data_IF_004351505812
#
_entry.id   IF_004351505812
#
_cell.length_a   1.000
_cell.length_b   1.000
_cell.length_c   1.000
_cell.angle_alpha   90.00
_cell.angle_beta   90.00
_cell.angle_gamma   90.00
#
_symmetry.space_group_name_H-M   'P 1'
#
loop_
_entity.id
_entity.type
_entity.pdbx_description
1 polymer ?
#
# COMPACT_ATOMS: atom_id res chain seq x y z
N UNK A 1 9.53 -5.28 -12.51
CA UNK A 1 10.85 -4.87 -11.56
C UNK A 1 10.55 -5.70 -9.90
N UNK A 2 8.86 -5.98 -9.92
CA UNK A 2 8.74 -6.04 -8.23
C UNK A 2 8.62 -7.41 -7.54
N UNK A 3 9.67 -8.51 -8.81
CA UNK A 3 9.49 -9.73 -8.91
C UNK A 3 7.96 -10.64 -8.18
N UNK A 4 6.90 -10.02 -9.43
CA UNK A 4 5.63 -10.54 -8.98
C UNK A 4 5.52 -10.37 -10.86
N UNK A 5 4.60 -11.61 -11.07
CA UNK A 5 4.04 -11.59 -12.35
C UNK A 5 2.51 -10.93 -12.45
N UNK A 6 2.14 -10.01 -13.44
CA UNK A 6 0.81 -9.52 -13.47
C UNK A 6 0.24 -9.84 -12.73
N UNK A 7 -0.40 -11.35 -12.46
CA UNK A 7 -1.67 -11.92 -12.16
C UNK A 7 -1.34 -11.79 -10.38
N UNK A 8 0.01 -12.30 -10.33
CA UNK A 8 0.00 -11.88 -8.56
C UNK A 8 0.31 -10.56 -8.30
N UNK A 9 0.67 -9.27 -9.08
CA UNK A 9 0.49 -7.81 -8.91
C UNK A 9 -1.38 -7.55 -8.99
N UNK A 10 -1.84 -7.85 -9.79
CA UNK A 10 -3.54 -7.80 -9.58
C UNK A 10 -4.46 -8.51 -8.51
N UNK A 11 -3.63 -9.59 -8.45
CA UNK A 11 -4.27 -9.95 -6.88
C UNK A 11 -3.51 -9.52 -5.59
N UNK A 12 -2.57 -9.00 -5.25
CA UNK A 12 -2.52 -8.43 -4.29
C UNK A 12 -2.80 -6.88 -4.19
N UNK A 13 -3.21 -6.12 -5.22
CA UNK A 13 -4.34 -5.03 -5.35
C UNK A 13 -5.64 -5.23 -5.08
N UNK A 14 -5.95 -6.72 -4.84
CA UNK A 14 -7.08 -6.99 -4.82
C UNK A 14 -7.42 -7.62 -3.17
N UNK A 15 -6.39 -8.11 -2.71
CA UNK A 15 -6.25 -8.36 -1.06
C UNK A 15 -6.55 -7.06 -0.45
N UNK A 16 -5.46 -6.36 -1.30
CA UNK A 16 -5.65 -4.83 -0.35
C UNK A 16 -6.65 -4.41 -0.34
N UNK A 17 -8.06 -3.92 -1.32
CA UNK A 17 -8.75 -3.60 -1.34
C UNK A 17 -10.13 -4.43 -0.26
N UNK A 18 -9.71 -5.65 -0.53
CA UNK A 18 -11.03 -6.78 0.22
C UNK A 18 -10.22 -6.72 1.89
N UNK A 19 -8.95 -6.27 2.10
CA UNK A 19 -8.52 -6.42 3.33
C UNK A 19 -8.97 -5.27 4.42
N UNK A 20 -8.94 -3.53 3.52
CA UNK A 20 -9.21 -2.51 3.76
C UNK A 20 -11.48 -2.73 3.91
N UNK A 21 -11.74 -3.42 3.09
CA UNK A 21 -13.10 -3.14 3.26
C UNK A 21 -13.60 -4.53 4.53
N UNK A 22 -13.13 -5.46 4.68
CA UNK A 22 -13.67 -6.62 5.41
C UNK A 22 -13.10 -5.91 6.92
N UNK A 23 -11.46 -5.23 7.10
CA UNK A 23 -11.44 -4.78 8.34
C UNK A 23 -12.35 -3.34 8.54
N UNK A 24 -12.18 -2.90 7.84
CA UNK A 24 -12.52 -0.85 8.32
C UNK A 24 -14.02 -1.13 8.26
N UNK A 25 -14.73 -1.51 7.25
CA UNK A 25 -16.10 -1.08 7.34
C UNK A 25 -16.86 -1.57 8.66
N UNK A 26 -16.31 -2.65 9.97
CA UNK A 26 -17.02 -2.64 11.50
C UNK A 26 -16.04 -1.21 12.06
N UNK A 27 -15.34 -0.45 11.90
CA UNK A 27 -14.52 0.44 12.50
C UNK A 27 -15.57 1.96 11.51
N UNK A 28 -15.73 2.10 10.52
CA UNK A 28 -16.41 3.11 9.76
C UNK A 28 -16.76 2.67 8.23
N UNK A 29 -18.42 2.63 8.12
CA UNK A 29 -18.21 1.67 6.73
C UNK A 29 -18.45 2.81 6.11
N UNK A 30 -18.99 4.00 6.03
CA UNK A 30 -18.64 4.62 4.89
C UNK A 30 -16.95 5.41 4.80
N UNK A 31 -15.72 5.35 5.45
CA UNK A 31 -14.89 5.29 5.17
C UNK A 31 -13.62 4.27 4.53
N UNK A 32 -14.78 2.93 4.63
CA UNK A 32 -14.17 1.75 4.40
C UNK A 32 -14.54 1.83 2.39
N UNK A 33 -15.63 2.11 2.83
CA UNK A 33 -15.93 2.41 1.28
C UNK A 33 -15.47 3.34 0.26
N UNK A 34 -15.27 4.36 0.64
CA UNK A 34 -14.07 5.62 0.34
C UNK A 34 -12.71 4.80 0.04
N UNK A 35 -12.45 4.13 0.80
CA UNK A 35 -10.93 4.02 1.06
C UNK A 35 -10.37 2.49 0.44
N UNK A 36 -11.41 1.50 0.08
CA UNK A 36 -11.28 0.20 -0.67
C UNK A 36 -11.17 0.58 -2.27
N UNK A 37 -11.40 1.30 -2.77
CA UNK A 37 -11.27 1.70 -3.96
C UNK A 37 -10.09 2.05 -4.36
N UNK A 38 -9.41 3.02 -3.09
CA UNK A 38 -8.07 3.41 -3.14
C UNK A 38 -7.35 2.54 -3.00
N UNK A 39 -7.04 1.45 -2.12
CA UNK A 39 -6.43 0.40 -1.72
C UNK A 39 -6.08 -0.53 -3.04
N UNK A 40 -7.65 -0.28 -4.17
CA UNK A 40 -7.19 -1.47 -5.20
C UNK A 40 -6.13 -0.83 -6.20
N UNK A 41 -6.34 0.77 -6.19
CA UNK A 41 -5.81 1.50 -7.34
C UNK A 41 -3.96 2.28 -6.68
N UNK A 42 -3.81 1.72 -5.59
CA UNK A 42 -2.76 2.60 -4.84
C UNK A 42 -1.57 1.95 -5.55
N UNK A 43 -1.30 1.37 -6.14
CA UNK A 43 -0.17 0.36 -6.66
C UNK A 43 0.33 0.94 -7.73
N UNK A 44 -0.51 1.82 -8.75
CA UNK A 44 -0.34 1.99 -9.86
C UNK A 44 0.55 2.94 -10.26
N UNK A 45 1.52 3.58 -9.60
CA UNK A 45 3.18 4.01 -9.76
C UNK A 45 4.22 3.06 -9.66
N UNK A 46 4.03 2.27 -9.24
CA UNK A 46 4.65 0.62 -8.58
C UNK A 46 4.94 0.18 -10.83
N UNK A 47 3.70 0.47 -11.66
CA UNK A 47 3.80 0.25 -12.96
C UNK A 47 4.96 0.94 -13.58
N UNK A 48 4.51 2.45 -13.28
CA UNK A 48 5.62 3.43 -14.07
C UNK A 48 6.75 3.46 -13.59
N UNK A 49 6.80 3.07 -12.41
CA UNK A 49 8.41 2.88 -11.59
C UNK A 49 9.44 1.44 -12.55
N UNK A 50 8.26 0.18 -12.74
CA UNK A 50 8.67 -0.97 -12.87
C UNK A 50 9.39 -0.42 -14.42
N UNK A 51 8.35 0.24 -15.57
CA UNK A 51 8.95 0.53 -16.85
C UNK A 51 10.06 1.46 -16.82
N UNK A 52 10.44 2.73 -15.82
CA UNK A 52 11.09 3.53 -16.09
C UNK A 52 12.59 2.74 -15.83
N UNK A 53 12.39 1.95 -14.31
CA UNK A 53 13.74 0.74 -14.07
C UNK A 53 14.12 -0.21 -15.33
N UNK A 54 13.31 -0.44 -15.93
CA UNK A 54 13.31 -1.08 -17.42
C UNK A 54 14.17 -0.25 -18.49
N UNK A 55 13.47 0.49 -19.27
CA UNK A 55 13.91 2.03 -19.94
C UNK A 55 15.23 2.08 -19.84
N UNK A 56 16.16 1.99 -17.93
CA UNK A 56 17.08 2.87 -17.55
C UNK A 56 18.19 1.35 -17.81
N UNK A 57 17.98 0.03 -17.78
CA UNK A 57 18.40 -1.10 -18.02
C UNK A 57 18.76 -1.00 -15.83
N UNK A 58 18.52 -0.53 -14.75
CA UNK A 58 18.15 -0.26 -13.73
C UNK A 58 17.52 -2.14 -13.57
N UNK A 59 16.63 -2.93 -14.22
CA UNK A 59 15.76 -3.99 -13.00
C UNK A 59 16.15 -4.64 -12.53
N UNK A 60 17.52 -5.56 -13.06
CA UNK A 60 18.09 -6.80 -12.17
C UNK A 60 18.55 -5.86 -11.11
N UNK A 61 19.33 -4.95 -10.87
CA UNK A 61 19.93 -4.26 -9.46
C UNK A 61 18.57 -4.38 -8.48
N UNK A 62 17.61 -3.64 -9.29
CA UNK A 62 16.57 -3.51 -8.43
C UNK A 62 15.49 -4.47 -7.98
N UNK A 63 15.60 -5.65 -8.78
CA UNK A 63 14.88 -7.28 -7.89
C UNK A 63 15.94 -7.82 -7.01
N UNK A 64 17.07 -7.49 -7.07
CA UNK A 64 18.11 -7.87 -6.14
C UNK A 64 18.15 -6.87 -4.74
N UNK A 65 18.16 -6.07 -4.78
CA UNK A 65 18.35 -4.90 -3.22
C UNK A 65 16.83 -5.30 -3.52
N UNK A 66 15.45 -4.92 -3.43
CA UNK A 66 14.17 -5.28 -3.05
C UNK A 66 14.21 -6.19 -2.17
N UNK A 67 14.53 -7.81 -2.20
CA UNK A 67 14.93 -8.77 -1.63
C UNK A 67 15.84 -8.47 0.02
N UNK A 68 16.15 -7.27 -0.29
CA UNK A 68 17.25 -7.58 1.02
C UNK A 68 17.17 -6.03 2.08
N UNK A 69 16.00 -5.06 1.12
CA UNK A 69 15.64 -4.39 1.58
C UNK A 69 15.09 -4.34 2.53
N UNK A 70 14.78 -3.16 3.78
CA UNK A 70 13.64 -3.60 4.82
C UNK A 70 12.50 -2.74 5.00
N UNK A 71 12.96 -1.67 4.40
CA UNK A 71 11.58 -0.51 3.60
C UNK A 71 11.52 -0.39 2.03
N UNK A 72 10.44 -0.90 1.97
CA UNK A 72 10.53 -1.34 0.14
C UNK A 72 10.72 0.44 -0.50
N UNK A 73 9.36 1.57 0.07
CA UNK A 73 9.71 2.91 -0.33
C UNK A 73 10.79 3.92 -0.27
N UNK A 74 11.58 3.48 1.00
CA UNK A 74 12.94 4.08 0.89
C UNK A 74 13.53 3.63 0.21
N UNK A 75 14.00 2.10 -0.36
CA UNK A 75 14.32 1.84 -1.74
C UNK A 75 14.45 1.91 -2.96
N UNK A 76 12.90 2.40 -2.76
CA UNK A 76 12.42 2.95 -4.27
C UNK A 76 12.82 4.79 -4.85
N UNK A 77 12.95 5.56 -3.05
CA UNK A 77 13.82 6.89 -3.20
C UNK A 77 14.98 6.84 -3.43
N UNK A 78 16.04 6.40 -2.71
CA UNK A 78 17.45 5.72 -3.11
C UNK A 78 17.39 5.47 -4.61
N UNK A 79 16.80 4.41 -5.43
CA UNK A 79 17.33 4.09 -6.69
C UNK A 79 16.77 5.39 -7.52
N UNK A 80 15.26 5.93 -7.25
CA UNK A 80 14.52 6.59 -8.40
C UNK A 80 14.43 7.88 -7.80
N UNK A 81 14.71 8.42 -6.63
CA UNK A 81 14.75 9.74 -6.17
C UNK A 81 13.42 10.21 -6.37
N UNK A 82 11.88 8.87 -6.19
CA UNK A 82 10.95 8.99 -5.82
C UNK A 82 10.46 7.59 -5.27
N UNK A 83 8.80 7.74 -4.80
CA UNK A 83 8.39 6.58 -4.22
C UNK A 83 7.25 6.25 -5.26
N UNK A 84 6.71 4.99 -5.13
CA UNK A 84 5.79 4.69 -6.44
C UNK A 84 4.40 4.95 -5.94
N UNK A 85 4.32 5.37 -4.38
CA UNK A 85 3.03 5.90 -3.93
C UNK A 85 2.85 7.60 -4.79
N UNK A 86 3.80 8.07 -4.58
CA UNK A 86 4.21 9.26 -5.13
C UNK A 86 3.60 9.59 -6.39
N UNK A 87 4.59 8.62 -7.17
CA UNK A 87 3.77 8.78 -8.63
C UNK A 87 2.71 8.51 -8.62
N UNK A 88 1.94 7.37 -7.71
CA UNK A 88 0.17 7.14 -7.91
C UNK A 88 -0.36 8.54 -7.33
N UNK A 89 0.07 9.45 -6.57
CA UNK A 89 -0.32 10.59 -6.66
C UNK A 89 -0.67 11.34 -7.76
N UNK A 90 0.40 11.40 -8.57
CA UNK A 90 1.03 12.15 -9.68
C UNK A 90 -0.19 11.87 -10.87
N UNK A 91 -0.30 10.49 -11.35
CA UNK A 91 -0.73 10.38 -12.45
C UNK A 91 -2.36 10.35 -11.72
N UNK A 92 -2.84 10.34 -10.86
CA UNK A 92 -4.30 10.25 -10.53
C UNK A 92 -4.89 11.94 -10.15
N UNK A 93 -3.77 12.55 -10.09
CA UNK A 93 -3.68 14.10 -10.28
C UNK A 93 -3.76 14.70 -11.79
N UNK A 94 -3.28 13.79 -12.66
CA UNK A 94 -3.19 14.25 -14.15
C UNK A 94 -4.68 13.43 -14.72
N UNK A 95 -4.79 12.41 -14.07
CA UNK A 95 -6.55 11.90 -14.74
C UNK A 95 -7.66 12.40 -13.89
N UNK A 96 -7.50 13.74 -12.97
CA UNK A 96 -8.11 14.14 -12.50
C UNK A 96 -9.08 13.06 -11.86
N UNK A 97 -8.48 12.81 -10.87
CA UNK A 97 -9.56 11.76 -9.76
C UNK A 97 -9.39 12.09 -8.60
N UNK A 98 -9.94 11.54 -7.65
CA UNK A 98 -10.27 12.23 -6.51
C UNK A 98 -9.31 13.19 -5.92
N UNK A 99 -9.72 14.38 -5.11
CA UNK A 99 -8.53 15.32 -5.25
C UNK A 99 -7.74 14.78 -3.43
N UNK A 100 -8.92 13.97 -3.17
CA UNK A 100 -8.59 13.49 -1.58
C UNK A 100 -7.38 12.08 -1.46
N UNK A 101 -7.42 11.33 -2.78
CA UNK A 101 -6.57 10.21 -3.04
C UNK A 101 -5.49 10.64 -3.43
N UNK A 102 -5.31 11.86 -4.69
CA UNK A 102 -4.09 12.65 -4.64
C UNK A 102 -3.33 13.31 -3.32
N UNK A 103 -4.11 13.86 -2.61
CA UNK A 103 -3.34 13.99 -1.30
C UNK A 103 -2.60 13.05 -0.54
N UNK A 104 -3.63 11.56 -0.50
CA UNK A 104 -3.18 10.89 0.84
C UNK A 104 -1.46 10.43 -0.24
N UNK A 105 -1.94 9.84 -1.27
CA UNK A 105 -1.43 9.29 -2.10
C UNK A 105 0.59 9.99 -1.96
N UNK A 106 0.33 11.57 -2.37
CA UNK A 106 1.58 12.17 -2.31
C UNK A 106 2.02 12.14 -1.04
N UNK A 107 1.47 12.11 0.03
CA UNK A 107 1.74 12.49 1.68
C UNK A 107 2.16 10.90 2.46
N UNK A 108 1.73 9.74 1.65
CA UNK A 108 2.20 8.66 2.13
C UNK A 108 3.58 7.87 3.03
N UNK A 109 4.59 9.06 2.08
CA UNK A 109 5.45 8.27 2.46
C UNK A 109 6.77 10.25 2.68
N UNK A 110 6.31 10.83 2.62
CA UNK A 110 6.87 12.02 2.10
C UNK A 110 6.24 13.12 2.81
N UNK A 111 6.23 13.77 3.69
CA UNK A 111 5.59 15.15 4.50
C UNK A 111 5.76 16.43 3.41
N UNK A 112 5.03 16.32 2.71
CA UNK A 112 5.00 17.23 1.62
C UNK A 112 4.00 18.65 1.90
N UNK A 113 2.89 18.32 3.05
CA UNK A 113 2.21 19.35 3.58
C UNK A 113 1.81 18.78 4.80
N UNK A 114 1.83 20.16 5.70
CA UNK A 114 1.60 19.77 7.04
C UNK A 114 0.17 19.13 7.02
N UNK A 115 -0.16 17.50 7.35
CA UNK A 115 -1.45 16.81 7.52
C UNK A 115 -1.70 16.57 8.59
N UNK A 116 -2.95 16.82 9.07
CA UNK A 116 -3.79 16.83 10.09
C UNK A 116 -5.05 16.22 10.58
N UNK A 117 -5.83 15.41 11.41
CA UNK A 117 -6.86 14.90 11.84
C UNK A 117 -7.40 14.00 10.95
N UNK A 118 -7.97 14.35 10.19
CA UNK A 118 -9.39 12.53 9.17
C UNK A 118 -7.90 12.36 8.34
N UNK A 119 -6.77 13.65 7.46
CA UNK A 119 -6.45 13.23 6.40
C UNK A 119 -5.41 12.19 6.90
N UNK A 120 -4.77 12.53 8.07
CA UNK A 120 -4.05 11.75 9.20
C UNK A 120 -4.39 10.50 9.35
N UNK A 121 -5.11 10.22 9.90
CA UNK A 121 -6.33 9.01 10.08
C UNK A 121 -6.05 8.13 8.94
N UNK A 122 -6.81 8.74 7.93
CA UNK A 122 -6.53 7.87 6.37
C UNK A 122 -5.19 7.73 5.88
N UNK A 123 -4.39 8.44 5.95
CA UNK A 123 -3.11 7.81 5.61
C UNK A 123 -2.22 6.65 6.56
N UNK A 124 -2.67 6.86 8.01
CA UNK A 124 -2.48 5.67 8.94
C UNK A 124 -3.52 4.67 8.50
N UNK A 125 -4.41 4.42 8.32
CA UNK A 125 -5.48 3.36 7.79
C UNK A 125 -5.03 2.94 6.29
N UNK A 126 -4.44 3.51 5.46
CA UNK A 126 -3.88 2.98 4.09
C UNK A 126 -1.85 2.26 4.77
N UNK A 127 -1.51 2.86 5.54
CA UNK A 127 0.11 2.62 6.53
C UNK A 127 -0.53 0.79 6.53
N UNK A 128 -1.60 0.55 7.82
CA UNK A 128 -1.91 -0.32 8.00
C UNK A 128 -2.51 -1.69 6.94
N UNK A 129 -2.71 -1.53 5.46
CA UNK A 129 -3.19 -1.75 4.58
C UNK A 129 -2.22 -2.46 3.65
N UNK A 130 -1.08 -1.85 3.24
CA UNK A 130 0.21 -1.10 2.54
C UNK A 130 1.45 -2.33 3.12
N UNK A 131 1.42 -2.21 5.00
CA UNK A 131 2.56 -2.88 5.53
C UNK A 131 2.28 -4.64 5.61
N UNK A 132 0.46 -4.84 5.89
CA UNK A 132 0.25 -6.37 5.98
C UNK A 132 0.11 -6.91 4.37
N UNK A 133 0.06 -6.27 3.46
CA UNK A 133 -0.41 -6.51 2.52
C UNK A 133 1.55 -5.98 0.97
N UNK A 134 1.74 -6.49 0.39
CA UNK A 134 2.87 -5.42 -0.72
C UNK A 134 3.27 -6.69 -1.25
N UNK A 135 4.28 -6.25 -1.98
CA UNK A 135 5.32 -6.74 -3.43
C UNK A 135 6.30 -7.92 -2.68
N UNK A 136 6.57 -7.73 -0.97
CA UNK A 136 7.14 -8.39 -0.64
C UNK A 136 6.39 -9.86 0.10
N UNK A 137 5.62 -9.24 0.82
CA UNK A 137 4.88 -9.98 1.99
C UNK A 137 3.20 -9.74 1.79
N UNK A 138 2.09 -10.80 1.31
CA UNK A 138 1.12 -11.05 1.46
C UNK A 138 0.33 -11.45 2.41
N UNK A 139 -0.18 -10.93 3.11
CA UNK A 139 -0.64 -11.60 4.81
C UNK A 139 0.63 -12.70 5.16
N UNK A 140 2.12 -12.32 5.35
CA UNK A 140 2.82 -13.48 6.17
C UNK A 140 2.66 -12.76 7.56
N UNK A 141 2.90 -13.76 8.62
CA UNK A 141 2.56 -13.45 9.82
C UNK A 141 3.68 -12.48 10.32
N UNK A 142 5.07 -11.90 9.73
CA UNK A 142 5.24 -10.75 10.47
C UNK A 142 4.86 -9.96 9.70
N UNK A 143 3.95 -9.64 8.25
CA UNK A 143 3.57 -8.54 7.59
C UNK A 143 2.21 -8.31 8.78
N UNK A 144 1.54 -9.20 9.07
CA UNK A 144 0.39 -8.91 9.84
C UNK A 144 0.54 -8.26 11.19
N UNK A 145 1.91 -8.77 12.42
CA UNK A 145 2.05 -8.17 13.20
C UNK A 145 2.82 -6.79 13.02
N UNK A 146 3.41 -6.08 11.97
CA UNK A 146 3.64 -4.98 11.74
C UNK A 146 2.51 -4.14 11.60
N UNK A 147 1.16 -4.23 11.06
CA UNK A 147 0.44 -3.42 10.45
C UNK A 147 -0.55 -3.81 11.96
N UNK A 148 -0.37 -4.58 12.65
CA UNK A 148 -0.95 -4.96 13.91
C UNK A 148 -0.64 -3.92 14.49
N UNK A 149 1.31 -3.44 15.09
CA UNK A 149 1.41 -2.25 15.71
C UNK A 149 0.99 -1.35 15.25
N UNK A 150 0.58 -1.05 14.13
CA UNK A 150 -0.21 0.01 13.65
C UNK A 150 -1.72 0.48 14.07
N UNK A 151 -2.28 -0.61 14.05
CA UNK A 151 -3.42 -1.00 14.54
C UNK A 151 -3.86 -0.27 15.77
N UNK A 152 -3.27 -0.77 16.40
CA UNK A 152 -2.82 -0.60 17.75
C UNK A 152 -2.51 1.10 17.86
N UNK A 153 -1.60 1.54 17.42
CA UNK A 153 -0.76 3.08 17.47
C UNK A 153 -2.16 4.03 16.97
N UNK A 154 -3.34 3.56 16.47
CA UNK A 154 -4.60 4.19 16.16
C UNK A 154 -5.18 4.05 17.21
N UNK A 155 -5.66 3.26 17.93
CA UNK A 155 -6.16 3.29 19.33
C UNK A 155 -7.46 2.18 18.86
N UNK A 156 -7.20 1.58 17.47
CA UNK A 156 -8.13 0.31 17.29
C UNK A 156 -7.61 -1.15 17.87
N UNK A 157 -8.81 -2.17 17.36
CA UNK A 157 -8.98 -3.40 17.94
C UNK A 157 -8.27 -4.14 16.86
N UNK A 158 -7.18 -4.66 17.49
CA UNK A 158 -5.77 -5.24 16.93
C UNK A 158 -6.12 -6.79 16.42
N UNK A 159 -7.18 -7.53 17.58
CA UNK A 159 -7.86 -8.62 17.23
C UNK A 159 -8.59 -9.23 16.46
N UNK A 160 -9.45 -7.82 16.13
CA UNK A 160 -10.25 -7.54 14.97
C UNK A 160 -9.48 -7.69 13.72
N UNK A 161 -8.59 -6.85 13.56
CA UNK A 161 -7.77 -6.62 12.43
C UNK A 161 -7.36 -8.22 11.73
N UNK A 162 -6.13 -8.85 13.15
CA UNK A 162 -5.55 -10.10 12.95
C UNK A 162 -6.57 -11.22 12.46
N UNK A 163 -7.76 -11.50 13.11
CA UNK A 163 -8.38 -11.97 12.22
C UNK A 163 -9.24 -12.03 11.37
N UNK A 164 -9.63 -10.86 10.50
CA UNK A 164 -9.83 -10.45 9.25
C UNK A 164 -8.79 -10.77 8.57
N UNK A 165 -7.45 -10.43 8.74
CA UNK A 165 -6.18 -10.71 7.74
C UNK A 165 -6.43 -12.27 7.39
N UNK A 166 -6.01 -12.63 8.72
CA UNK A 166 -6.09 -14.37 8.73
C UNK A 166 -7.25 -15.45 8.06
N UNK A 167 -7.86 -14.73 8.02
CA UNK A 167 -9.26 -15.18 7.26
C UNK A 167 -9.15 -15.16 5.45
N UNK A 168 -8.61 -13.68 5.28
CA UNK A 168 -8.36 -13.81 4.11
C UNK A 168 -7.56 -13.80 3.55
N UNK A 169 -6.14 -14.16 4.53
CA UNK A 169 -4.95 -15.70 3.97
C UNK A 169 -5.36 -17.02 3.86
N UNK A 170 -6.08 -17.03 4.41
CA UNK A 170 -7.15 -18.76 4.23
C UNK A 170 -7.49 -18.83 3.18
N UNK A 171 -8.22 -17.85 2.85
CA UNK A 171 -9.38 -17.81 1.07
C UNK A 171 -8.05 -17.84 0.07
N UNK A 172 -6.73 -17.27 0.14
CA UNK A 172 -6.70 -17.31 -1.10
C UNK A 172 -5.40 -18.30 -1.25
N UNK A 173 -5.30 -19.28 0.39
CA UNK A 173 -4.20 -20.58 -0.26
C UNK A 173 -4.64 -21.49 -0.91
N UNK A 174 -5.86 -21.22 -1.35
CA UNK A 174 -6.54 -22.44 -1.92
C UNK A 174 -6.70 -21.82 -3.65
#
# INVERSE_FOLDING_TARGET
AYNLSPSEFNDMCHIQSHLMMQWYSKIDLRHAQFLAPLSLIMESGKLVLAQELYNSSYTLQFKQGLKDCEVIETYEYEIAGTTSYYLSGLLFEHWNLEPLYVTMLKNLDIEDEIITGKMEYYIDTLDVIRTAVNVKDILTEESIAKASLIVESMDLDTVHFENVAHRIKNSYKK
#
